data_IF_869661310224
#
_entry.id   IF_869661310224
#
_cell.length_a   1.000
_cell.length_b   1.000
_cell.length_c   1.000
_cell.angle_alpha   90.00
_cell.angle_beta   90.00
_cell.angle_gamma   90.00
#
_symmetry.space_group_name_H-M   'P 1'
#
loop_
_entity.id
_entity.type
_entity.pdbx_description
1 polymer ?
#
# COMPACT_ATOMS: atom_id res chain seq x y z
N UNK A 1 -17.90 7.50 -12.33
CA UNK A 1 -17.66 6.63 -10.74
C UNK A 1 -16.45 7.43 -9.90
N UNK A 2 -16.94 7.98 -9.06
CA UNK A 2 -16.38 8.26 -7.91
C UNK A 2 -15.05 7.75 -7.60
N UNK A 3 -13.92 7.97 -7.60
CA UNK A 3 -12.57 7.58 -7.34
C UNK A 3 -12.39 8.41 -5.94
N UNK A 4 -11.57 7.75 -4.90
CA UNK A 4 -10.70 8.56 -3.45
C UNK A 4 -9.78 7.58 -3.78
N UNK A 5 -8.54 8.77 -2.85
CA UNK A 5 -7.80 7.86 -2.32
C UNK A 5 -7.33 8.04 -0.92
N UNK A 6 -7.16 7.15 -0.17
CA UNK A 6 -7.31 7.22 1.57
C UNK A 6 -5.67 6.28 1.60
N UNK A 7 -4.82 7.85 2.41
CA UNK A 7 -3.86 7.32 2.82
C UNK A 7 -3.42 6.95 4.58
N UNK A 8 -3.34 5.99 5.25
CA UNK A 8 -3.34 5.54 6.64
C UNK A 8 -1.77 6.26 6.55
N UNK A 9 -1.74 7.09 7.54
CA UNK A 9 -0.26 7.96 7.92
C UNK A 9 -0.28 7.74 9.48
N UNK A 10 0.16 6.53 10.08
CA UNK A 10 0.47 7.19 11.88
C UNK A 10 1.93 7.87 11.82
N UNK A 11 2.04 8.53 13.31
CA UNK A 11 2.61 9.46 14.01
C UNK A 11 3.98 8.18 14.55
N UNK A 12 3.27 7.14 14.96
CA UNK A 12 3.95 5.98 15.93
C UNK A 12 4.81 4.96 15.32
N UNK A 13 5.62 5.26 14.02
CA UNK A 13 6.33 4.27 13.30
C UNK A 13 7.93 4.22 14.01
N UNK A 14 7.74 2.67 14.82
CA UNK A 14 9.11 2.75 15.90
C UNK A 14 9.91 2.00 14.82
N UNK A 15 10.70 1.40 13.75
CA UNK A 15 11.38 0.49 12.59
C UNK A 15 12.07 2.29 12.02
N UNK A 16 11.44 3.17 11.92
CA UNK A 16 11.63 4.27 11.27
C UNK A 16 11.18 5.39 11.73
N UNK A 17 11.66 5.96 12.71
CA UNK A 17 11.17 7.15 13.36
C UNK A 17 10.44 8.21 12.60
N UNK A 18 9.50 8.41 12.54
CA UNK A 18 9.01 9.63 11.66
C UNK A 18 8.61 9.63 9.85
N UNK A 19 8.50 8.06 10.23
CA UNK A 19 8.46 7.56 8.44
C UNK A 19 7.94 8.55 7.24
N UNK A 20 6.78 8.77 8.02
CA UNK A 20 5.95 9.80 7.19
C UNK A 20 6.24 11.17 6.93
N UNK A 21 7.02 11.25 7.48
CA UNK A 21 7.12 12.98 7.59
C UNK A 21 8.84 13.16 7.21
N UNK A 22 9.36 11.87 6.75
CA UNK A 22 11.02 12.06 6.25
C UNK A 22 11.58 12.96 5.19
N UNK A 23 12.27 13.51 5.13
CA UNK A 23 12.04 14.81 4.07
C UNK A 23 13.33 14.48 2.81
N UNK A 24 12.47 14.23 1.25
CA UNK A 24 13.45 13.90 0.25
C UNK A 24 13.63 15.51 -0.19
N UNK A 25 14.79 16.04 -0.41
CA UNK A 25 14.79 17.62 -0.94
C UNK A 25 14.13 18.31 -0.27
N UNK A 26 13.52 18.06 1.19
CA UNK A 26 13.28 19.22 1.86
C UNK A 26 11.55 19.23 1.95
N UNK A 27 11.32 17.85 1.47
CA UNK A 27 9.69 17.62 1.25
C UNK A 27 9.40 16.48 1.79
N UNK A 28 8.10 16.38 2.38
CA UNK A 28 8.38 15.00 3.69
C UNK A 28 7.55 13.91 2.38
N UNK A 29 7.95 13.07 2.52
CA UNK A 29 7.32 11.75 2.02
C UNK A 29 6.02 11.96 1.80
N UNK A 30 5.72 11.99 2.62
CA UNK A 30 3.95 11.60 2.41
C UNK A 30 3.55 12.96 1.45
N UNK A 31 3.95 14.68 2.02
CA UNK A 31 4.05 15.56 1.07
C UNK A 31 4.21 15.03 -1.20
N UNK A 32 5.31 14.63 -1.24
CA UNK A 32 5.93 14.14 -2.39
C UNK A 32 4.86 13.27 -2.77
N UNK A 33 4.25 12.62 -1.87
CA UNK A 33 3.11 11.02 -2.46
C UNK A 33 1.93 12.16 -2.82
N UNK A 34 1.69 12.68 -1.88
CA UNK A 34 0.39 13.66 -2.19
C UNK A 34 0.13 14.63 -3.34
N UNK A 35 1.47 14.97 -3.59
CA UNK A 35 1.92 16.15 -4.95
C UNK A 35 1.65 15.33 -6.04
N UNK A 36 2.37 14.17 -6.08
CA UNK A 36 1.99 13.19 -7.10
C UNK A 36 0.62 12.74 -7.20
N UNK A 37 -0.85 12.19 -6.83
CA UNK A 37 -1.42 11.86 -6.18
C UNK A 37 -2.64 13.34 -7.50
N UNK A 38 -2.26 14.32 -6.78
CA UNK A 38 -2.88 15.15 -7.29
C UNK A 38 -2.38 15.75 -8.92
N UNK A 39 -1.08 15.74 -9.50
CA UNK A 39 -0.65 15.69 -10.71
C UNK A 39 -1.09 14.26 -11.62
N UNK A 40 -1.49 13.49 -10.90
CA UNK A 40 -2.18 12.19 -11.88
C UNK A 40 -3.41 13.01 -12.51
N UNK A 41 -4.67 13.48 -11.51
CA UNK A 41 -6.44 13.65 -12.00
C UNK A 41 -6.59 12.65 -11.94
N UNK A 42 -6.72 11.65 -11.45
CA UNK A 42 -7.31 10.64 -11.51
C UNK A 42 -8.17 10.44 -9.69
N UNK A 43 -8.06 10.76 -8.85
CA UNK A 43 -8.84 10.94 -7.98
C UNK A 43 -9.94 12.25 -7.56
N UNK A 44 -10.83 11.72 -7.34
CA UNK A 44 -11.81 13.02 -7.02
C UNK A 44 -11.41 14.02 -5.92
N UNK A 45 -11.04 13.00 -4.83
CA UNK A 45 -10.58 13.55 -3.86
C UNK A 45 -9.54 12.30 -2.98
N UNK A 46 -8.37 13.31 -2.45
CA UNK A 46 -7.29 11.99 -1.43
C UNK A 46 -7.24 12.60 0.18
N UNK A 47 -7.65 11.83 0.70
CA UNK A 47 -7.63 12.05 2.32
C UNK A 47 -6.50 11.21 2.78
N UNK A 48 -5.86 11.73 3.68
CA UNK A 48 -5.23 11.46 5.12
C UNK A 48 -5.99 10.91 6.08
N UNK A 49 -5.25 9.53 7.04
CA UNK A 49 -6.11 9.32 8.19
C UNK A 49 -4.63 9.22 8.72
N UNK A 50 -4.94 9.84 9.58
CA UNK A 50 -3.50 10.00 10.87
C UNK A 50 -4.20 10.38 12.45
N UNK A 51 -3.40 10.37 13.19
CA UNK A 51 -4.01 10.95 14.78
C UNK A 51 -2.93 11.87 15.28
N UNK A 52 -2.03 12.11 14.46
CA UNK A 52 -0.64 12.60 14.44
C UNK A 52 -1.29 14.52 13.55
N UNK A 53 -1.11 15.47 14.85
CA UNK A 53 -1.17 16.88 13.88
C UNK A 53 -0.19 17.07 13.07
N UNK A 54 1.24 16.80 13.13
CA UNK A 54 2.24 17.30 11.96
C UNK A 54 1.92 16.71 11.04
N UNK A 55 1.48 15.42 10.92
CA UNK A 55 1.16 14.46 9.52
C UNK A 55 0.38 15.60 9.03
N UNK A 56 -0.85 15.51 9.71
CA UNK A 56 -2.19 16.10 9.62
C UNK A 56 -2.01 17.61 8.82
N UNK A 57 -1.11 18.54 9.31
CA UNK A 57 -0.43 19.66 8.92
C UNK A 57 0.08 19.54 7.19
N UNK A 58 1.30 18.53 7.40
CA UNK A 58 1.46 18.14 5.86
C UNK A 58 0.79 18.50 5.17
N UNK A 59 0.21 17.01 5.30
CA UNK A 59 -1.08 16.26 4.30
C UNK A 59 -1.85 17.32 4.21
N UNK A 60 -2.47 18.45 4.73
CA UNK A 60 -3.62 19.48 4.52
C UNK A 60 -2.37 20.51 3.71
N UNK A 61 -1.27 20.87 4.15
CA UNK A 61 -0.78 22.04 3.14
C UNK A 61 0.06 21.05 1.78
N UNK A 62 -0.01 20.08 1.81
CA UNK A 62 0.28 19.70 0.17
C UNK A 62 -1.15 19.43 -0.80
N UNK A 63 -2.41 19.98 -0.13
CA UNK A 63 -3.61 20.05 -1.00
C UNK A 63 -4.44 18.59 -0.68
N UNK A 64 -3.87 17.16 0.91
CA UNK A 64 -5.17 16.18 0.53
C UNK A 64 -6.11 16.90 2.29
N UNK A 65 -7.11 16.16 2.02
CA UNK A 65 -8.36 16.19 3.22
C UNK A 65 -7.82 15.52 4.06
N UNK A 66 -7.87 16.18 5.64
CA UNK A 66 -7.72 15.93 6.57
C UNK A 66 -8.95 15.91 7.31
N UNK A 67 -10.43 14.79 7.64
CA UNK A 67 -11.32 15.65 8.10
C UNK A 67 -11.41 15.47 9.36
N UNK A 68 -10.95 14.58 10.14
CA UNK A 68 -10.44 14.74 11.43
C UNK A 68 -9.33 13.77 11.91
N UNK A 69 -9.13 13.63 13.19
CA UNK A 69 -7.76 12.96 13.45
C UNK A 69 -8.59 11.75 13.96
N UNK A 70 -8.23 10.53 13.41
CA UNK A 70 -8.08 9.33 13.58
C UNK A 70 -8.01 9.29 15.08
N UNK A 71 -8.79 8.15 15.61
CA UNK A 71 -8.78 7.49 17.15
C UNK A 71 -7.33 7.01 17.31
N UNK A 72 -6.86 7.30 18.51
CA UNK A 72 -5.46 6.90 18.95
C UNK A 72 -5.08 5.24 18.86
N UNK A 73 -6.45 4.63 19.34
CA UNK A 73 -6.65 3.32 19.30
C UNK A 73 -6.45 2.42 17.98
N UNK A 74 -6.69 3.48 16.74
CA UNK A 74 -6.44 2.76 15.74
C UNK A 74 -5.09 2.93 14.78
N UNK A 75 -4.15 3.45 15.93
CA UNK A 75 -3.22 3.91 15.18
C UNK A 75 -2.02 3.06 15.98
N UNK A 76 -1.93 2.44 16.66
CA UNK A 76 -1.28 1.42 17.40
C UNK A 76 -0.23 0.40 16.21
N UNK A 77 0.43 -0.50 16.15
CA UNK A 77 1.65 -1.55 15.83
C UNK A 77 0.23 -2.59 15.04
N UNK A 78 -0.27 -3.22 15.57
CA UNK A 78 -1.39 -4.19 15.30
C UNK A 78 -2.38 -4.02 14.45
N UNK A 79 -2.87 -2.64 14.73
CA UNK A 79 -4.42 -2.62 13.88
C UNK A 79 -3.92 -2.79 12.05
N UNK A 80 -4.94 -3.35 11.53
CA UNK A 80 -4.70 -3.30 10.07
C UNK A 80 -5.18 -2.28 9.31
N UNK A 81 -4.45 -2.12 7.99
CA UNK A 81 -4.89 -1.07 7.12
C UNK A 81 -6.42 -0.90 6.95
N UNK A 82 -7.12 -2.37 6.90
CA UNK A 82 -8.58 -2.43 6.18
C UNK A 82 -9.31 -1.83 7.55
N UNK A 83 -9.13 -2.40 8.49
CA UNK A 83 -9.95 -1.62 10.15
C UNK A 83 -9.68 -0.21 9.88
N UNK A 84 -8.73 0.52 9.42
CA UNK A 84 -8.44 1.96 9.33
C UNK A 84 -9.31 2.41 8.25
N UNK A 85 -9.41 1.86 6.93
CA UNK A 85 -10.09 2.06 5.71
C UNK A 85 -12.03 2.17 5.84
N UNK A 86 -11.65 0.88 7.05
CA UNK A 86 -13.71 0.58 7.38
C UNK A 86 -13.73 2.42 8.40
N UNK A 87 -13.17 2.06 8.99
CA UNK A 87 -13.53 2.90 10.19
C UNK A 87 -13.61 4.57 9.64
N UNK A 88 -12.48 4.60 8.62
CA UNK A 88 -12.73 6.24 7.87
C UNK A 88 -13.53 6.08 7.35
N UNK A 89 -14.13 5.10 6.77
CA UNK A 89 -16.09 5.22 5.83
C UNK A 89 -16.84 5.20 6.32
N UNK A 90 -16.76 4.67 7.92
CA UNK A 90 -17.81 4.81 8.41
C UNK A 90 -18.09 6.42 9.43
N UNK A 91 -16.92 6.83 9.16
CA UNK A 91 -17.31 8.13 10.50
C UNK A 91 -17.50 9.30 8.84
N UNK A 92 -17.21 9.00 7.37
CA UNK A 92 -17.31 10.07 6.90
C UNK A 92 -19.08 9.39 6.00
N UNK A 93 -19.96 9.48 6.11
CA UNK A 93 -21.12 8.63 5.71
C UNK A 93 -21.40 9.43 4.41
N UNK A 94 -21.03 10.60 3.61
CA UNK A 94 -21.15 11.25 2.73
C UNK A 94 -19.95 10.34 1.14
N UNK A 95 -19.24 9.35 1.77
CA UNK A 95 -18.83 8.41 0.89
C UNK A 95 -19.97 7.27 0.66
N UNK A 96 -20.33 7.32 -1.05
CA UNK A 96 -21.18 6.31 -1.17
C UNK A 96 -20.63 4.73 -1.23
N UNK A 97 -21.53 4.23 -1.34
CA UNK A 97 -20.80 2.68 -1.05
C UNK A 97 -20.33 2.49 -2.48
N UNK A 98 -20.03 2.83 -3.80
CA UNK A 98 -20.52 2.62 -4.80
C UNK A 98 -19.07 3.19 -4.98
N UNK A 99 -18.45 4.03 -4.48
CA UNK A 99 -17.15 4.97 -4.58
C UNK A 99 -16.48 3.39 -4.70
N UNK A 100 -14.93 3.77 -5.86
CA UNK A 100 -14.04 3.24 -5.82
C UNK A 100 -12.98 3.79 -4.80
N UNK A 101 -12.27 2.87 -3.78
CA UNK A 101 -11.12 3.40 -2.61
C UNK A 101 -9.76 2.79 -2.72
N UNK A 102 -9.15 3.91 -2.24
CA UNK A 102 -7.51 3.20 -3.03
C UNK A 102 -6.90 3.46 -1.77
N UNK A 103 -6.67 2.47 -0.76
CA UNK A 103 -6.11 2.93 0.16
C UNK A 103 -4.09 3.00 -0.41
N UNK A 104 -3.44 3.59 -0.32
CA UNK A 104 -2.17 4.21 -0.13
C UNK A 104 -1.43 4.54 0.27
N UNK A 105 -0.25 3.49 0.55
CA UNK A 105 0.72 3.71 1.75
C UNK A 105 1.55 4.96 1.37
N UNK A 106 2.12 5.53 2.58
CA UNK A 106 2.78 7.31 2.39
C UNK A 106 4.27 6.61 1.59
N UNK A 107 4.66 5.87 1.64
CA UNK A 107 5.77 5.62 1.02
C UNK A 107 6.03 4.97 -0.55
N UNK A 108 4.35 5.06 -0.66
CA UNK A 108 4.30 4.85 -2.31
C UNK A 108 4.27 5.54 -3.54
N UNK A 109 5.77 6.62 -3.11
CA UNK A 109 6.06 7.55 -4.54
C UNK A 109 6.62 7.32 -5.40
N UNK A 110 6.98 5.43 -5.77
CA UNK A 110 7.53 5.48 -7.50
C UNK A 110 6.06 5.01 -8.12
N UNK A 111 4.47 5.10 -7.40
CA UNK A 111 3.54 5.03 -7.80
C UNK A 111 3.02 5.92 -8.86
N UNK A 112 2.25 5.18 -10.38
CA UNK A 112 2.55 5.85 -11.33
C UNK A 112 0.61 6.43 -11.55
N UNK A 113 0.38 6.74 -12.94
CA UNK A 113 -0.97 7.34 -13.02
C UNK A 113 -1.24 5.15 -13.93
N UNK A 114 -0.66 4.91 -14.55
CA UNK A 114 -0.95 3.74 -15.62
C UNK A 114 -1.05 2.28 -14.32
N UNK A 115 -0.65 2.20 -13.31
CA UNK A 115 -0.90 1.47 -12.60
C UNK A 115 -2.20 1.90 -11.74
N UNK A 116 -2.95 2.72 -11.33
CA UNK A 116 -4.10 2.81 -10.88
C UNK A 116 -5.16 3.16 -12.41
N UNK A 117 -4.60 3.23 -13.80
CA UNK A 117 -5.69 2.36 -15.06
C UNK A 117 -5.63 1.19 -14.90
N UNK A 118 -4.53 0.61 -14.88
CA UNK A 118 -4.83 -0.29 -15.08
C UNK A 118 -5.32 -1.23 -13.81
N UNK A 119 -5.56 -0.53 -12.33
CA UNK A 119 -6.18 -1.45 -11.36
C UNK A 119 -7.46 -1.09 -11.72
N UNK A 120 -8.18 0.06 -12.09
CA UNK A 120 -9.20 0.55 -12.43
C UNK A 120 -10.01 -0.65 -13.64
N UNK A 121 -9.34 -0.71 -14.44
CA UNK A 121 -9.92 -1.44 -15.26
C UNK A 121 -10.02 -3.15 -15.25
N UNK A 122 -9.81 -3.64 -13.79
CA UNK A 122 -9.68 -5.41 -13.82
C UNK A 122 -11.32 -4.84 -12.82
N UNK A 123 -11.76 -4.14 -12.62
CA UNK A 123 -13.15 -3.60 -11.88
C UNK A 123 -14.27 -3.95 -13.23
N UNK A 124 -13.92 -4.65 -13.98
CA UNK A 124 -14.69 -4.43 -15.52
C UNK A 124 -15.55 -5.69 -14.93
N UNK A 125 -15.16 -6.43 -14.30
CA UNK A 125 -16.06 -7.76 -13.53
C UNK A 125 -16.61 -7.50 -12.22
N UNK A 126 -17.85 -7.89 -12.49
CA UNK A 126 -18.63 -7.93 -10.76
C UNK A 126 -18.21 -8.54 -10.04
N UNK A 127 -17.40 -9.22 -9.99
CA UNK A 127 -17.30 -10.88 -9.25
C UNK A 127 -16.03 -10.50 -8.65
N UNK A 128 -15.43 -9.05 -8.50
CA UNK A 128 -14.04 -8.30 -7.91
C UNK A 128 -14.15 -7.61 -6.63
N UNK A 129 -13.62 -8.25 -5.96
CA UNK A 129 -14.03 -7.55 -4.86
C UNK A 129 -12.84 -6.20 -4.40
N UNK A 130 -11.35 -7.19 -4.66
CA UNK A 130 -10.19 -6.57 -4.30
C UNK A 130 -9.25 -6.40 -5.66
N UNK A 131 -8.44 -5.22 -5.56
CA UNK A 131 -7.36 -4.98 -6.82
C UNK A 131 -5.97 -4.82 -5.99
N UNK A 132 -5.02 -5.50 -5.78
CA UNK A 132 -3.47 -5.59 -5.06
C UNK A 132 -2.72 -5.33 -6.19
N UNK A 133 -1.39 -4.72 -5.82
CA UNK A 133 0.00 -4.43 -6.19
C UNK A 133 0.82 -5.29 -5.35
N UNK A 134 1.23 -4.96 -6.29
CA UNK A 134 2.90 -6.51 -6.15
C UNK A 134 3.81 -6.57 -6.80
N UNK A 135 4.96 -6.97 -6.88
CA UNK A 135 6.37 -7.14 -7.88
C UNK A 135 6.44 -8.62 -7.74
N UNK A 136 7.05 -8.90 -8.69
CA UNK A 136 7.43 -10.00 -9.49
C UNK A 136 8.47 -10.26 -8.27
N UNK A 137 8.91 -11.66 -7.68
CA UNK A 137 10.21 -11.88 -7.19
C UNK A 137 10.79 -13.33 -7.73
N UNK A 138 12.46 -13.17 -7.73
CA UNK A 138 13.13 -14.78 -8.30
C UNK A 138 12.53 -15.32 -7.54
N UNK A 139 11.69 -16.44 -8.11
CA UNK A 139 11.51 -17.70 -8.04
C UNK A 139 12.69 -18.73 -7.24
N UNK A 140 14.17 -18.56 -7.78
CA UNK A 140 15.19 -19.01 -6.60
C UNK A 140 14.79 -18.99 -5.17
N UNK A 141 14.87 -17.61 -5.30
CA UNK A 141 14.71 -17.28 -3.69
C UNK A 141 13.23 -18.18 -2.36
N UNK A 142 12.89 -18.51 -3.32
CA UNK A 142 11.64 -19.47 -2.91
C UNK A 142 11.69 -20.65 -2.61
N UNK A 143 12.67 -21.21 -3.96
CA UNK A 143 12.45 -22.33 -3.94
C UNK A 143 13.53 -23.40 -2.67
N UNK A 144 14.58 -22.34 -2.30
CA UNK A 144 15.88 -22.75 -1.34
C UNK A 144 15.22 -21.56 -0.24
N UNK A 145 14.26 -20.96 0.22
CA UNK A 145 14.03 -20.60 1.33
C UNK A 145 13.96 -21.94 2.31
N UNK A 146 14.59 -21.73 3.97
CA UNK A 146 14.61 -22.12 4.78
C UNK A 146 15.05 -21.60 6.11
N UNK A 147 14.00 -21.85 7.33
CA UNK A 147 14.21 -21.72 8.50
C UNK A 147 15.38 -22.14 9.26
N UNK A 148 15.78 -21.37 10.43
CA UNK A 148 17.01 -21.99 10.96
C UNK A 148 16.53 -22.22 12.76
N UNK A 149 16.73 -23.62 13.19
CA UNK A 149 16.01 -23.55 14.59
C UNK A 149 17.47 -24.60 15.04
N UNK A 150 17.60 -24.08 16.38
CA UNK A 150 18.79 -24.56 16.78
C UNK A 150 19.70 -25.22 15.91
N UNK A 151 20.30 -24.57 15.07
CA UNK A 151 21.12 -24.75 14.22
C UNK A 151 20.23 -25.84 12.83
N UNK A 152 19.43 -26.21 13.17
CA UNK A 152 18.75 -27.04 12.18
C UNK A 152 18.42 -26.53 11.37
N UNK A 153 17.94 -26.60 10.13
CA UNK A 153 17.52 -26.29 8.67
C UNK A 153 16.66 -26.64 8.40
N UNK A 154 15.46 -26.13 8.17
CA UNK A 154 14.13 -26.86 7.97
C UNK A 154 13.41 -25.95 6.62
N UNK A 155 13.62 -26.63 5.05
CA UNK A 155 13.05 -26.11 4.14
C UNK A 155 11.23 -25.67 4.35
N UNK A 156 11.12 -24.58 3.67
CA UNK A 156 9.93 -23.59 4.24
C UNK A 156 8.76 -24.69 2.98
N UNK A 157 9.52 -24.60 1.83
CA UNK A 157 8.73 -25.39 0.59
C UNK A 157 9.32 -26.66 -0.09
N UNK A 158 9.58 -27.33 0.97
CA UNK A 158 9.83 -28.91 0.46
C UNK A 158 9.46 -29.67 -0.70
N UNK A 159 8.40 -29.62 -1.39
CA UNK A 159 7.57 -29.58 -2.16
C UNK A 159 8.67 -29.15 -3.30
N UNK A 160 9.00 -28.01 -3.86
CA UNK A 160 9.44 -27.26 -4.54
C UNK A 160 10.96 -27.66 -5.17
N UNK A 161 11.50 -28.37 -4.02
CA UNK A 161 13.74 -28.76 -3.44
C UNK A 161 14.02 -29.61 -4.99
N UNK A 162 12.86 -30.15 -5.69
CA UNK A 162 13.30 -30.99 -6.82
C UNK A 162 12.47 -30.53 -8.13
N UNK A 163 11.85 -29.70 -8.16
CA UNK A 163 11.68 -28.98 -9.56
C UNK A 163 12.96 -27.87 -9.85
N UNK A 164 12.94 -27.98 -11.46
CA UNK A 164 13.72 -27.09 -12.23
C UNK A 164 13.08 -25.82 -11.64
N UNK A 165 14.03 -24.26 -11.88
CA UNK A 165 13.46 -22.88 -11.82
C UNK A 165 12.01 -22.73 -13.02
N UNK A 166 12.52 -23.18 -14.23
CA UNK A 166 11.04 -23.01 -14.94
C UNK A 166 10.18 -23.43 -14.69
N UNK A 167 10.07 -24.42 -13.76
CA UNK A 167 9.11 -25.63 -13.84
C UNK A 167 8.23 -24.96 -12.15
N UNK A 168 8.56 -23.38 -11.54
CA UNK A 168 8.28 -23.42 -10.43
C UNK A 168 7.04 -22.10 -10.92
N UNK A 169 5.82 -21.91 -9.97
CA UNK A 169 4.93 -21.09 -10.23
C UNK A 169 5.70 -19.78 -9.95
N UNK A 170 5.10 -18.73 -10.97
CA UNK A 170 5.44 -17.14 -10.55
C UNK A 170 5.23 -16.97 -9.15
N UNK A 171 6.10 -16.22 -8.03
CA UNK A 171 5.84 -15.75 -7.24
C UNK A 171 5.64 -14.40 -6.76
N UNK A 172 4.87 -13.34 -6.43
CA UNK A 172 4.69 -12.34 -6.38
C UNK A 172 4.58 -12.04 -4.84
N UNK A 173 5.38 -10.70 -4.50
CA UNK A 173 5.30 -10.32 -3.17
C UNK A 173 4.56 -8.93 -3.17
N UNK A 174 3.59 -9.11 -2.22
CA UNK A 174 2.99 -7.59 -1.75
C UNK A 174 4.11 -6.34 -0.96
N UNK A 175 3.58 -5.42 -1.52
CA UNK A 175 4.61 -4.23 -1.56
C UNK A 175 4.15 -3.21 -0.84
N UNK A 176 2.79 -3.15 -0.39
CA UNK A 176 1.85 -2.10 0.26
C UNK A 176 1.77 -1.06 -0.78
N UNK A 177 1.90 -0.77 -1.86
CA UNK A 177 1.82 0.15 -2.62
C UNK A 177 0.52 0.79 -2.24
N UNK A 178 -0.94 -0.29 -2.94
CA UNK A 178 -1.45 -0.11 -2.92
C UNK A 178 -3.09 -1.14 -2.93
N UNK A 179 -4.31 -0.37 -2.64
CA UNK A 179 -4.77 -1.93 -2.37
C UNK A 179 -6.19 -1.36 -2.27
N UNK A 180 -7.06 -1.32 -3.31
CA UNK A 180 -8.47 -0.89 -3.90
C UNK A 180 -9.68 -1.88 -4.65
N UNK A 181 -10.60 -0.98 -4.16
CA UNK A 181 -11.75 -1.66 -3.99
C UNK A 181 -13.27 -1.08 -3.58
N UNK A 182 -14.37 -1.11 -3.53
CA UNK A 182 -15.33 -0.72 -3.65
C UNK A 182 -15.38 -0.04 -1.87
N UNK A 183 -16.24 1.05 -1.37
CA UNK A 183 -16.37 1.24 -0.38
C UNK A 183 -16.96 0.38 0.80
N UNK A 184 -18.43 -0.35 -0.06
CA UNK A 184 -18.87 -1.30 0.74
C UNK A 184 -18.01 -2.60 0.68
N UNK A 185 -17.21 -3.02 0.32
CA UNK A 185 -16.35 -3.63 -0.26
C UNK A 185 -15.54 -3.27 0.97
N UNK A 186 -14.91 -2.72 1.59
CA UNK A 186 -14.11 -1.91 2.70
C UNK A 186 -15.16 -2.18 4.09
N UNK A 187 -16.43 -2.24 3.79
CA UNK A 187 -16.93 -1.94 5.13
C UNK A 187 -17.52 -3.29 5.45
N UNK A 188 -18.13 -4.47 4.74
CA UNK A 188 -18.93 -5.57 4.61
C UNK A 188 -17.64 -6.38 4.83
N UNK A 189 -17.06 -6.62 4.03
CA UNK A 189 -15.62 -7.54 3.71
C UNK A 189 -15.01 -7.45 5.05
N UNK A 190 -14.01 -9.25 5.39
CA UNK A 190 -13.50 -9.37 6.47
C UNK A 190 -11.96 -9.11 6.29
N UNK A 191 -11.09 -9.50 7.14
CA UNK A 191 -9.58 -8.60 7.23
C UNK A 191 -9.17 -9.12 5.86
N UNK A 192 -9.54 -10.16 5.03
CA UNK A 192 -8.67 -10.58 3.65
C UNK A 192 -9.15 -10.13 2.25
N UNK A 193 -8.10 -9.15 2.09
CA UNK A 193 -8.04 -8.80 0.51
C UNK A 193 -7.49 -9.98 -0.14
N UNK A 194 -6.66 -10.79 0.37
CA UNK A 194 -5.81 -11.99 -0.48
C UNK A 194 -6.71 -13.16 -0.40
N UNK A 195 -8.30 -12.70 -1.52
CA UNK A 195 -9.22 -14.12 -1.95
C UNK A 195 -8.89 -14.58 -3.29
N UNK A 196 -10.39 -15.44 -3.56
CA UNK A 196 -10.53 -16.35 -4.76
C UNK A 196 -10.89 -15.26 -5.81
N UNK A 197 -11.30 -13.60 -5.30
CA UNK A 197 -11.83 -12.53 -5.85
C UNK A 197 -11.15 -11.58 -5.67
N UNK A 198 -9.65 -12.07 -5.76
CA UNK A 198 -8.79 -10.35 -5.48
C UNK A 198 -8.20 -10.80 -7.16
N UNK A 199 -8.20 -9.77 -7.85
CA UNK A 199 -6.88 -9.13 -8.99
C UNK A 199 -5.75 -8.49 -8.41
N UNK A 200 -4.68 -8.57 -9.46
CA UNK A 200 -3.33 -8.55 -9.09
C UNK A 200 -3.11 -7.03 -10.33
N UNK A 201 -2.30 -6.36 -9.62
CA UNK A 201 -1.87 -5.45 -10.61
C UNK A 201 0.32 -5.45 -10.12
N UNK A 202 0.63 -6.17 -11.35
CA UNK A 202 2.56 -5.96 -11.41
C UNK A 202 2.66 -5.06 -11.24
N UNK A 203 3.49 -4.40 -10.38
CA UNK A 203 4.43 -3.60 -10.08
C UNK A 203 6.09 -3.67 -10.38
N UNK A 204 6.86 -2.82 -11.66
CA UNK A 204 7.79 -3.79 -12.18
C UNK A 204 9.20 -3.57 -10.80
N UNK A 205 10.06 -4.66 -10.76
CA UNK A 205 10.80 -4.30 -8.98
C UNK A 205 11.54 -3.08 -9.44
N UNK A 206 12.06 -1.99 -10.47
CA UNK A 206 12.20 -1.17 -10.26
C UNK A 206 11.70 0.11 -9.22
N UNK A 207 10.45 -0.03 -9.28
CA UNK A 207 9.64 0.39 -8.61
C UNK A 207 8.53 -0.10 -7.26
N UNK A 208 8.72 -1.47 -7.69
CA UNK A 208 8.33 -1.83 -6.50
C UNK A 208 9.18 -2.22 -4.98
N UNK A 209 8.87 -1.68 -3.88
CA UNK A 209 9.36 -1.55 -2.48
C UNK A 209 8.65 -1.43 -1.60
N UNK A 210 8.19 -2.66 -0.94
CA UNK A 210 8.15 -2.30 0.85
C UNK A 210 8.99 -1.69 1.37
N UNK A 211 8.73 -0.80 2.40
CA UNK A 211 9.22 0.06 3.07
C UNK A 211 9.33 -0.31 4.60
N UNK A 212 9.86 -0.67 5.27
CA UNK A 212 10.23 -1.80 6.58
C UNK A 212 11.15 -1.20 7.52
N UNK A 213 12.50 -0.51 6.99
CA UNK A 213 13.43 -0.77 7.25
C UNK A 213 13.91 0.50 6.99
N UNK A 214 15.26 1.74 7.65
CA UNK A 214 15.78 2.01 7.53
C UNK A 214 16.70 2.22 5.91
N UNK A 215 17.45 1.05 5.77
CA UNK A 215 17.66 1.03 4.21
C UNK A 215 16.86 0.67 3.19
N UNK A 216 15.63 0.25 3.80
CA UNK A 216 14.29 -0.06 2.11
C UNK A 216 14.31 1.72 2.07
N UNK A 217 14.05 2.40 3.09
CA UNK A 217 13.86 3.95 2.76
C UNK A 217 14.82 4.80 1.93
N UNK A 218 16.10 4.68 2.50
CA UNK A 218 17.08 5.07 1.42
C UNK A 218 16.92 4.03 0.34
N UNK A 219 17.01 2.75 0.01
CA UNK A 219 16.14 2.67 -1.81
C UNK A 219 15.10 3.16 -1.77
N UNK A 220 14.55 3.56 -1.31
CA UNK A 220 13.16 4.09 -2.13
C UNK A 220 13.66 5.58 -2.60
N UNK A 221 14.12 6.50 -1.95
CA UNK A 221 14.72 8.02 -2.05
C UNK A 221 16.07 7.50 -3.38
N UNK A 222 16.58 6.84 -3.72
CA UNK A 222 17.83 6.41 -4.28
C UNK A 222 16.75 6.38 -5.45
N UNK A 223 15.87 5.41 -5.62
CA UNK A 223 15.02 5.17 -7.08
C UNK A 223 14.30 6.47 -7.29
N UNK A 224 13.33 6.81 -6.49
CA UNK A 224 13.08 8.10 -6.77
C UNK A 224 13.77 9.33 -7.23
N UNK A 225 14.96 9.42 -6.73
CA UNK A 225 15.74 10.63 -7.28
C UNK A 225 16.27 10.00 -8.96
N UNK A 226 16.20 8.99 -9.08
CA UNK A 226 16.79 8.47 -10.49
C UNK A 226 15.84 8.63 -11.68
N UNK A 227 14.28 8.87 -10.83
CA UNK A 227 13.22 9.69 -11.58
C UNK A 227 13.44 11.02 -12.06
N UNK A 228 13.56 11.91 -11.44
CA UNK A 228 13.69 13.47 -11.57
C UNK A 228 14.57 13.68 -12.28
#
# INVERSE_FOLDING_TARGET
MKKIAIIPARGGSKRIPRKNVVKIRGIPVLGVLIQNLISFDFFDAIYVSTEDNEIADVAKHFGAVVPQLRDSHLADDITPSEVVIKEFLRVNEDISDQTFVYCIYPHSILLQKSDLITAQSKFQSKEIDYVVSGTKINENHFRHSFTVNNDFVNILLPENNYKRSQDLSTVYLDIGMFYAAKALTWVEAGKDWFNAKTKFVEIPNSRGLDVDTPEDLDTLIKKYLKLL
#
